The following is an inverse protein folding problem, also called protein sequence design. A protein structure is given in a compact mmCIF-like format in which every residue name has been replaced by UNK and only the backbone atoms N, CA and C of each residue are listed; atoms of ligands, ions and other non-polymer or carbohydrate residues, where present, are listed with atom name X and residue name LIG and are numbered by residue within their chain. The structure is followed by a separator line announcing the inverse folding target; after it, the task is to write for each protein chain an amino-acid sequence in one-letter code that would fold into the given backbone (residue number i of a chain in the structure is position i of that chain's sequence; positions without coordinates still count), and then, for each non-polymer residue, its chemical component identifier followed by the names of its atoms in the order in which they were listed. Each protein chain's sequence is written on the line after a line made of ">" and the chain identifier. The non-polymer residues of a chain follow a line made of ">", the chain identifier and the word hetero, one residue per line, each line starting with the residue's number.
data_IF_384754081163
#
_entry.id   IF_384754081163
#
_cell.length_a   1.000
_cell.length_b   1.000
_cell.length_c   1.000
_cell.angle_alpha   90.00
_cell.angle_beta   90.00
_cell.angle_gamma   90.00
#
_symmetry.space_group_name_H-M   'P 1'
#
loop_
_entity.id
_entity.type
_entity.pdbx_description
1 polymer ?
#
# COMPACT_ATOMS: atom_id res chain seq x y z
N UNK A 1 -5.80 13.76 -0.11
CA UNK A 1 -4.47 14.23 0.91
C UNK A 1 -3.92 14.51 -0.38
N UNK A 2 -3.19 15.62 -0.83
CA UNK A 2 -2.03 15.29 -1.70
C UNK A 2 -0.85 15.85 -1.12
N UNK A 3 -0.01 15.15 -0.89
CA UNK A 3 1.15 15.02 -0.70
C UNK A 3 2.72 15.94 -1.90
N UNK A 4 2.99 16.62 -0.86
CA UNK A 4 3.90 17.38 -2.09
C UNK A 4 4.92 16.20 -2.51
N UNK A 5 5.57 16.53 -3.57
CA UNK A 5 6.45 15.75 -4.32
C UNK A 5 7.57 14.87 -3.29
N UNK A 6 8.24 15.51 -2.44
CA UNK A 6 9.07 14.78 -1.24
C UNK A 6 8.55 14.28 -0.28
N UNK A 7 6.96 14.60 0.49
CA UNK A 7 6.25 12.96 0.87
C UNK A 7 6.00 12.23 -0.12
N UNK A 8 5.03 12.23 -1.17
CA UNK A 8 5.17 11.03 -2.12
C UNK A 8 6.05 10.32 -2.15
N UNK A 9 7.75 10.29 -2.60
CA UNK A 9 9.02 9.94 -2.69
C UNK A 9 9.23 9.34 -1.54
N UNK A 10 9.21 9.95 -0.71
CA UNK A 10 9.64 9.22 0.97
C UNK A 10 8.22 8.13 1.58
N UNK A 11 7.25 8.26 1.10
CA UNK A 11 6.31 7.64 1.46
C UNK A 11 6.28 6.20 0.09
N UNK A 12 6.65 6.23 -0.76
CA UNK A 12 7.36 5.40 -1.52
C UNK A 12 8.04 4.25 -1.28
N UNK A 13 9.50 4.58 -0.67
CA UNK A 13 10.27 3.60 0.15
C UNK A 13 9.64 3.35 1.12
N UNK A 14 9.10 3.84 2.41
CA UNK A 14 8.50 3.44 3.54
C UNK A 14 7.58 1.82 2.73
N UNK A 15 6.69 2.47 2.09
CA UNK A 15 5.42 1.49 1.81
C UNK A 15 6.48 0.46 1.36
N UNK A 16 7.40 0.60 0.10
CA UNK A 16 8.36 -0.61 -0.51
C UNK A 16 8.94 -1.55 0.33
N UNK A 17 9.67 -1.08 1.55
CA UNK A 17 9.67 -1.60 2.56
C UNK A 17 9.16 -2.68 3.60
N UNK A 18 7.92 -1.46 3.93
CA UNK A 18 6.55 -2.43 4.14
C UNK A 18 6.46 -3.53 3.57
N UNK A 19 6.00 -3.91 2.17
CA UNK A 19 5.59 -4.45 1.62
C UNK A 19 6.39 -5.74 1.65
N UNK A 20 7.90 -5.39 1.00
CA UNK A 20 8.93 -6.42 1.21
C UNK A 20 8.70 -7.37 2.79
N UNK A 21 8.86 -6.29 4.17
CA UNK A 21 7.99 -7.34 5.23
C UNK A 21 7.35 -7.99 5.03
N UNK A 22 6.07 -7.60 5.08
CA UNK A 22 4.67 -8.53 4.91
C UNK A 22 5.11 -9.77 3.44
N UNK A 23 5.52 -9.82 2.25
CA UNK A 23 5.90 -10.67 1.64
C UNK A 23 7.14 -11.47 2.38
N UNK A 24 8.15 -11.04 3.29
CA UNK A 24 8.44 -12.06 4.17
C UNK A 24 8.04 -12.53 5.50
N UNK A 25 7.35 -12.17 5.83
CA UNK A 25 6.51 -12.82 6.74
C UNK A 25 5.45 -13.83 6.56
N UNK A 26 5.22 -13.76 5.24
CA UNK A 26 4.55 -14.53 4.16
C UNK A 26 4.94 -16.09 4.15
N UNK A 27 6.07 -15.72 3.68
CA UNK A 27 7.39 -16.75 2.94
C UNK A 27 7.59 -17.56 4.54
N UNK A 28 7.81 -16.89 5.50
CA UNK A 28 8.04 -17.55 6.98
C UNK A 28 6.92 -17.94 8.10
N UNK A 29 5.72 -18.20 7.03
CA UNK A 29 4.76 -18.54 7.62
C UNK A 29 4.12 -18.22 8.44
N UNK A 30 4.69 -16.49 9.51
CA UNK A 30 4.29 -15.56 10.27
C UNK A 30 2.86 -14.85 9.83
N UNK A 31 2.62 -14.91 8.46
CA UNK A 31 1.19 -14.54 7.98
C UNK A 31 0.94 -15.35 7.00
N UNK A 32 -0.82 -15.77 6.85
CA UNK A 32 -1.73 -16.06 6.00
C UNK A 32 -1.34 -15.66 4.81
N UNK A 33 -1.81 -16.14 3.49
CA UNK A 33 -1.64 -15.76 2.33
C UNK A 33 -2.96 -14.73 2.08
N UNK A 34 -3.94 -15.25 2.77
CA UNK A 34 -5.18 -13.58 2.95
C UNK A 34 -4.93 -12.64 3.46
N UNK A 35 -4.03 -12.74 4.68
CA UNK A 35 -3.95 -11.35 6.06
C UNK A 35 -2.65 -10.97 4.82
N UNK A 36 -1.56 -11.65 4.55
CA UNK A 36 -0.45 -11.20 3.89
C UNK A 36 -1.44 -9.76 2.42
N UNK A 37 -2.29 -10.94 1.65
CA UNK A 37 -2.97 -9.75 0.64
C UNK A 37 -3.92 -8.84 1.04
N UNK A 38 -4.46 -9.14 1.86
CA UNK A 38 -4.91 -8.27 2.40
C UNK A 38 -3.93 -6.69 3.09
N UNK A 39 -3.11 -7.15 3.56
CA UNK A 39 -1.63 -5.80 3.90
C UNK A 39 -1.51 -5.24 2.23
N UNK A 40 -1.26 -5.48 1.64
CA UNK A 40 -1.06 -5.25 0.47
C UNK A 40 -2.10 -4.36 -0.38
N UNK A 41 -3.21 -5.07 -0.06
CA UNK A 41 -4.15 -4.00 -1.01
C UNK A 41 -4.43 -3.16 -0.60
N UNK A 42 -4.82 -3.10 0.79
CA UNK A 42 -4.68 -1.52 1.58
C UNK A 42 -3.04 -0.62 0.98
N UNK A 43 -2.12 -1.10 1.81
CA UNK A 43 -0.86 -0.02 1.21
C UNK A 43 -1.23 0.39 -0.24
N UNK A 44 -0.91 -0.33 -0.77
CA UNK A 44 -1.34 -0.03 -2.66
C UNK A 44 -2.80 0.54 -2.54
N UNK A 45 -3.63 1.01 -2.08
CA UNK A 45 -4.40 1.65 -2.26
C UNK A 45 -4.50 3.34 -1.25
N UNK A 46 -3.56 2.95 -0.44
CA UNK A 46 -3.05 3.92 0.64
C UNK A 46 -1.90 4.98 -0.06
N UNK A 47 -1.29 4.48 -1.17
CA UNK A 47 -0.29 4.96 -2.08
C UNK A 47 -1.10 5.59 -2.73
N UNK A 48 -2.30 5.06 -3.77
CA UNK A 48 -2.68 5.53 -4.84
C UNK A 48 -4.14 6.68 -4.30
N UNK A 49 -3.99 6.97 -3.14
CA UNK A 49 -5.12 7.70 -2.34
C UNK A 49 -3.65 9.20 -2.45
N UNK A 50 -2.78 9.05 -1.88
CA UNK A 50 -1.81 10.27 -1.44
C UNK A 50 -1.20 10.33 -2.75
N UNK A 51 -1.50 9.49 -3.84
CA UNK A 51 -1.15 10.21 -5.09
C UNK A 51 -1.97 10.87 -6.01
N UNK A 52 -3.77 11.16 -5.56
CA UNK A 52 -4.34 11.84 -5.85
C UNK A 52 -5.36 10.48 -6.94
N UNK A 53 -4.57 9.37 -7.38
CA UNK A 53 -5.05 8.72 -8.51
C UNK A 53 -6.17 7.29 -7.78
N UNK A 54 -6.61 7.92 -6.50
CA UNK A 54 -7.93 7.76 -5.57
C UNK A 54 -8.64 8.28 -4.96
N UNK A 55 -10.15 7.86 -4.98
CA UNK A 55 -10.93 8.86 -4.10
C UNK A 55 -11.42 7.15 -3.31
N UNK A 56 -11.40 7.59 -1.64
CA UNK A 56 -11.89 6.46 -0.72
C UNK A 56 -13.51 6.98 -1.07
N UNK A 57 -13.82 5.43 -0.74
CA UNK A 57 -15.75 5.41 -1.36
C UNK A 57 -16.11 5.76 -2.43
N UNK A 58 -15.12 6.18 -3.47
CA UNK A 58 -15.67 5.60 -4.83
C UNK A 58 -15.86 4.47 -5.42
N UNK A 59 -16.81 4.42 -6.44
CA UNK A 59 -16.74 2.73 -7.28
C UNK A 59 -15.80 3.11 -8.03
N UNK A 60 -14.82 2.19 -8.16
CA UNK A 60 -14.02 2.49 -10.05
C UNK A 60 -14.91 2.34 -10.63
N UNK A 61 -14.66 3.59 -11.45
CA UNK A 61 -15.32 3.81 -12.40
C UNK A 61 -14.23 2.82 -13.34
N UNK A 62 -14.80 2.02 -14.05
CA UNK A 62 -14.49 0.77 -15.20
C UNK A 62 -14.75 1.44 -16.17
#
# INVERSE_FOLDING_TARGET
>A
MKGDEEFRNQLTCIVNDYEAEVRRAQREGNLTENTAKTYLVHTSNFVKWCNGNFKPGGRNKG
#
